data_IF_916214680406
#
_entry.id   IF_916214680406
#
_cell.length_a   1.000
_cell.length_b   1.000
_cell.length_c   1.000
_cell.angle_alpha   90.00
_cell.angle_beta   90.00
_cell.angle_gamma   90.00
#
_symmetry.space_group_name_H-M   'P 1'
#
loop_
_entity.id
_entity.type
_entity.pdbx_description
1 polymer ?
#
# COMPACT_ATOMS: atom_id res chain seq x y z
N UNK A 1 -11.71 28.05 1.48
CA UNK A 1 -12.12 26.82 1.34
C UNK A 1 -12.04 25.77 2.41
N UNK A 2 -13.27 24.91 3.08
CA UNK A 2 -12.75 23.82 3.28
C UNK A 2 -11.84 23.07 3.61
N UNK A 3 -11.02 22.92 4.56
CA UNK A 3 -9.23 22.03 4.37
C UNK A 3 -9.69 20.99 5.10
N UNK A 4 -10.64 20.93 5.79
CA UNK A 4 -10.77 19.44 6.23
C UNK A 4 -10.80 17.82 5.15
N UNK A 5 -10.32 17.11 5.69
CA UNK A 5 -10.40 16.09 5.17
C UNK A 5 -11.99 14.96 4.83
N UNK A 6 -11.72 14.66 3.70
CA UNK A 6 -13.29 14.44 4.12
C UNK A 6 -13.10 13.03 4.47
N UNK A 7 -14.12 12.76 5.40
CA UNK A 7 -15.04 11.25 6.03
C UNK A 7 -15.96 11.25 6.10
N UNK A 8 -16.64 11.53 4.95
CA UNK A 8 -18.34 10.95 4.47
C UNK A 8 -18.25 10.79 3.44
N UNK A 9 -18.26 8.81 3.51
CA UNK A 9 -18.61 8.53 2.29
C UNK A 9 -19.56 8.43 1.09
N UNK A 10 -20.51 8.97 1.19
CA UNK A 10 -21.24 9.87 0.32
C UNK A 10 -20.60 11.03 -0.70
N UNK A 11 -19.49 11.33 -0.14
CA UNK A 11 -18.41 12.31 -1.14
C UNK A 11 -17.37 11.73 -1.68
N UNK A 12 -17.22 10.79 -1.43
CA UNK A 12 -16.20 10.25 -2.19
C UNK A 12 -16.52 10.31 -3.90
N UNK A 13 -17.47 10.23 -4.53
CA UNK A 13 -17.82 10.37 -5.72
C UNK A 13 -17.54 11.51 -6.57
N UNK A 14 -17.36 12.84 -6.00
CA UNK A 14 -17.36 14.11 -5.78
C UNK A 14 -15.68 14.37 -5.23
N UNK A 15 -14.74 13.71 -5.05
CA UNK A 15 -14.04 14.24 -4.07
C UNK A 15 -12.88 13.13 -4.41
N UNK A 16 -13.28 12.03 -4.65
CA UNK A 16 -12.17 11.21 -5.30
C UNK A 16 -11.37 10.47 -4.00
N UNK A 17 -11.92 10.52 -2.95
CA UNK A 17 -11.49 10.14 -1.60
C UNK A 17 -12.16 10.21 -0.53
N UNK A 18 -11.90 9.03 0.81
CA UNK A 18 -12.49 8.85 1.98
C UNK A 18 -11.80 8.56 2.60
N UNK A 19 -11.60 9.35 3.89
CA UNK A 19 -10.67 9.04 5.02
C UNK A 19 -11.27 8.26 6.35
N UNK A 20 -10.38 7.01 6.70
CA UNK A 20 -11.03 6.39 7.45
C UNK A 20 -9.88 6.59 8.86
N UNK A 21 -10.40 6.65 9.64
CA UNK A 21 -9.51 6.90 10.95
C UNK A 21 -9.82 5.17 11.95
N UNK A 22 -8.12 5.43 12.23
CA UNK A 22 -8.15 4.28 13.52
C UNK A 22 -8.61 2.91 13.24
N UNK A 23 -8.76 2.69 11.98
CA UNK A 23 -9.21 1.69 11.18
C UNK A 23 -8.90 0.23 11.93
N UNK A 24 -7.27 0.09 12.00
CA UNK A 24 -6.35 -1.15 12.08
C UNK A 24 -6.28 -0.81 13.71
N UNK A 25 -6.23 -1.84 14.62
CA UNK A 25 -6.17 -1.27 16.00
C UNK A 25 -4.65 -1.47 16.60
N UNK A 26 -4.02 -0.42 17.05
CA UNK A 26 -2.20 0.06 17.79
C UNK A 26 -1.49 -1.47 17.51
N UNK A 27 -2.08 -2.45 18.12
CA UNK A 27 -1.14 -3.63 18.25
C UNK A 27 -1.13 -4.26 16.94
N UNK A 28 -2.19 -4.19 16.73
CA UNK A 28 -2.06 -5.28 15.14
C UNK A 28 -1.01 -3.70 14.06
N UNK A 29 -0.72 -2.48 13.74
CA UNK A 29 0.32 -1.55 13.53
C UNK A 29 1.44 -2.41 13.89
N UNK A 30 1.53 -2.47 15.02
CA UNK A 30 2.77 -3.13 15.57
C UNK A 30 3.48 -4.00 15.62
N UNK A 31 2.34 -5.31 14.94
CA UNK A 31 3.15 -6.51 14.37
C UNK A 31 3.42 -6.18 12.94
N UNK A 32 2.60 -5.24 12.28
CA UNK A 32 3.16 -5.12 10.54
C UNK A 32 4.24 -3.98 11.04
N UNK A 33 4.77 -3.43 11.47
CA UNK A 33 5.96 -2.86 11.71
C UNK A 33 6.96 -3.74 12.05
N UNK A 34 6.90 -4.78 12.90
CA UNK A 34 7.83 -6.09 13.07
C UNK A 34 7.54 -6.67 12.04
N UNK A 35 6.72 -7.27 11.10
CA UNK A 35 7.08 -7.86 9.82
C UNK A 35 7.90 -7.32 8.69
N UNK A 36 7.14 -5.50 8.53
CA UNK A 36 8.46 -5.13 7.98
C UNK A 36 9.91 -4.58 8.19
N UNK A 37 10.05 -4.29 9.23
CA UNK A 37 11.20 -4.51 9.63
C UNK A 37 12.00 -5.86 10.03
N UNK A 38 11.46 -6.90 9.39
CA UNK A 38 12.53 -8.44 9.26
C UNK A 38 12.37 -8.46 7.54
N UNK A 39 11.17 -8.20 6.98
CA UNK A 39 11.38 -7.93 5.75
C UNK A 39 12.35 -7.05 5.04
N UNK A 40 12.87 -5.92 5.66
CA UNK A 40 13.72 -4.85 5.26
C UNK A 40 15.04 -5.42 5.75
N UNK A 41 15.32 -6.09 7.19
CA UNK A 41 16.74 -7.02 7.33
C UNK A 41 16.86 -7.82 5.89
N UNK A 42 16.11 -8.41 5.86
CA UNK A 42 16.12 -9.83 4.91
C UNK A 42 16.27 -9.02 3.21
N UNK A 43 16.34 -7.58 2.92
CA UNK A 43 16.23 -7.68 1.32
C UNK A 43 17.61 -7.99 0.96
N UNK A 44 17.79 -8.34 -0.32
CA UNK A 44 19.04 -8.66 -1.24
C UNK A 44 19.49 -8.13 -1.36
N UNK A 45 20.54 -7.68 -1.94
CA UNK A 45 21.95 -6.61 -2.01
C UNK A 45 21.40 -6.17 -3.38
N UNK A 46 20.66 -7.30 -4.43
CA UNK A 46 20.04 -6.30 -5.83
C UNK A 46 18.82 -7.27 -5.79
N UNK A 47 18.13 -6.78 -6.49
CA UNK A 47 16.99 -7.33 -7.38
C UNK A 47 16.39 -6.50 -8.97
N UNK A 48 15.56 -7.55 -9.12
CA UNK A 48 14.86 -6.95 -10.77
C UNK A 48 13.83 -5.95 -10.76
N UNK A 49 14.42 -5.06 -11.41
CA UNK A 49 12.97 -4.46 -11.04
C UNK A 49 12.35 -4.15 -12.55
N UNK A 50 11.16 -3.98 -12.92
CA UNK A 50 10.65 -3.16 -14.15
C UNK A 50 10.86 -1.92 -14.63
N UNK A 51 11.64 -1.17 -15.31
CA UNK A 51 11.98 0.21 -15.67
C UNK A 51 12.32 0.52 -17.07
N UNK A 52 11.87 1.31 -17.89
CA UNK A 52 11.93 1.50 -19.26
C UNK A 52 11.50 0.61 -20.24
N UNK A 53 10.67 -0.15 -19.55
CA UNK A 53 9.88 -1.21 -20.54
C UNK A 53 10.66 -2.74 -20.58
N UNK A 54 11.76 -2.64 -19.59
CA UNK A 54 12.25 -3.68 -19.46
C UNK A 54 13.12 -4.08 -18.16
N UNK A 55 13.30 -5.74 -17.59
CA UNK A 55 13.75 -5.79 -16.63
C UNK A 55 15.12 -5.82 -16.19
N UNK A 56 15.25 -4.84 -15.18
CA UNK A 56 16.60 -4.57 -14.64
C UNK A 56 16.96 -4.61 -13.40
N UNK A 57 18.62 -5.11 -13.18
CA UNK A 57 19.49 -5.87 -11.99
C UNK A 57 19.73 -4.68 -11.59
N UNK A 58 19.13 -3.96 -10.00
CA UNK A 58 19.68 -2.77 -9.69
C UNK A 58 19.67 -3.65 -8.03
N UNK A 59 20.06 -2.21 -7.24
CA UNK A 59 20.56 -2.06 -5.93
C UNK A 59 19.40 -2.30 -5.23
N UNK A 60 19.40 -2.95 -4.55
CA UNK A 60 17.97 -3.35 -3.42
C UNK A 60 17.21 -1.72 -2.98
N UNK A 61 16.41 -1.40 -2.98
CA UNK A 61 15.59 -0.62 -1.79
C UNK A 61 14.54 -0.91 -1.62
N UNK A 62 14.09 -0.71 -0.28
CA UNK A 62 12.85 -0.97 0.30
C UNK A 62 11.20 -0.35 -0.25
N UNK A 63 11.68 0.65 -1.56
CA UNK A 63 10.35 1.14 -2.22
C UNK A 63 10.24 0.69 -3.49
N UNK A 64 11.02 -0.52 -3.80
CA UNK A 64 10.84 -1.49 -5.05
C UNK A 64 10.05 -2.89 -4.68
N UNK A 65 9.47 -2.65 -3.16
CA UNK A 65 8.64 -4.29 -2.53
C UNK A 65 7.36 -4.13 -3.22
N UNK A 66 7.39 -5.01 -4.34
CA UNK A 66 6.29 -4.69 -5.03
C UNK A 66 5.57 -6.10 -4.42
N UNK A 67 4.23 -6.41 -4.30
CA UNK A 67 3.06 -7.56 -4.38
C UNK A 67 3.84 -8.78 -3.30
N UNK A 68 3.82 -7.88 -2.09
CA UNK A 68 4.35 -9.16 -0.70
C UNK A 68 3.19 -10.07 -0.35
N UNK A 69 2.15 -9.87 -0.62
CA UNK A 69 0.94 -10.75 -0.69
C UNK A 69 0.73 -12.47 -0.95
N UNK A 70 1.50 -12.28 -2.02
CA UNK A 70 1.35 -13.76 -2.78
C UNK A 70 2.49 -14.64 -2.15
N UNK A 71 3.67 -13.89 -1.30
CA UNK A 71 5.27 -14.61 -0.87
C UNK A 71 4.93 -14.87 0.75
N UNK A 72 4.26 -13.63 1.28
CA UNK A 72 3.95 -13.59 2.35
C UNK A 72 2.79 -13.33 3.65
N UNK A 73 2.29 -14.83 3.69
CA UNK A 73 0.88 -14.67 4.28
C UNK A 73 0.46 -13.64 5.35
N UNK A 74 1.38 -13.04 5.95
CA UNK A 74 0.78 -11.47 7.00
C UNK A 74 0.66 -10.67 5.91
N UNK A 75 0.98 -10.00 5.13
CA UNK A 75 0.78 -9.23 3.96
C UNK A 75 -0.43 -9.68 3.11
N UNK A 76 -1.14 -10.46 3.13
CA UNK A 76 -2.59 -11.13 2.79
C UNK A 76 -3.24 -10.88 3.69
N UNK A 77 -3.07 -11.52 4.74
CA UNK A 77 -4.48 -11.08 5.86
C UNK A 77 -4.61 -9.90 6.24
N UNK A 78 -3.39 -8.89 6.23
CA UNK A 78 -3.55 -7.54 6.74
C UNK A 78 -4.38 -6.67 5.41
N UNK A 79 -4.19 -7.65 3.85
CA UNK A 79 -5.20 -6.88 2.92
C UNK A 79 -6.50 -7.31 3.09
N UNK A 80 -6.96 -8.56 3.66
CA UNK A 80 -8.05 -9.23 3.80
C UNK A 80 -8.52 -8.72 5.84
N UNK A 81 -8.03 -7.71 5.90
CA UNK A 81 -8.17 -7.73 7.48
C UNK A 81 -9.56 -7.06 7.75
N UNK A 82 -10.96 -7.43 8.45
CA UNK A 82 -12.30 -7.21 8.19
C UNK A 82 -12.50 -5.67 8.47
N UNK A 83 -12.11 -4.80 9.11
CA UNK A 83 -12.00 -3.38 9.32
C UNK A 83 -11.40 -2.83 8.28
N UNK A 84 -10.37 -3.16 7.56
CA UNK A 84 -10.32 -3.04 6.38
C UNK A 84 -11.36 -2.73 5.01
N UNK A 85 -11.76 -4.30 5.36
CA UNK A 85 -12.92 -4.56 4.23
C UNK A 85 -14.07 -4.02 4.58
N UNK A 86 -14.56 -3.44 5.94
CA UNK A 86 -15.50 -2.74 6.22
C UNK A 86 -15.28 -1.16 5.49
N UNK A 87 -14.30 -0.74 5.67
CA UNK A 87 -13.57 0.85 5.32
C UNK A 87 -13.85 0.52 3.77
N UNK A 88 -13.53 -0.46 2.95
CA UNK A 88 -13.25 -0.66 1.61
C UNK A 88 -14.88 -0.65 0.83
N UNK A 89 -15.40 -1.61 1.31
CA UNK A 89 -17.31 -2.14 1.19
C UNK A 89 -17.63 -0.83 1.53
N UNK A 90 -17.86 0.26 2.26
CA UNK A 90 -18.43 1.10 2.87
C UNK A 90 -18.33 2.51 1.20
N UNK A 91 -17.28 2.14 0.82
CA UNK A 91 -16.86 2.95 -0.96
C UNK A 91 -17.75 2.28 -2.03
N UNK A 92 -17.36 0.91 -2.33
CA UNK A 92 -17.12 0.09 -3.45
C UNK A 92 -18.34 -1.10 -3.62
N UNK A 93 -18.92 -1.24 -2.54
CA UNK A 93 -19.73 -2.39 -2.41
C UNK A 93 -19.30 -3.46 -1.99
N UNK A 94 -19.75 -4.84 -1.74
CA UNK A 94 -19.50 -6.01 -1.59
C UNK A 94 -18.58 -6.73 -2.86
N UNK A 95 -18.15 -7.79 -2.50
CA UNK A 95 -17.75 -8.73 -3.39
C UNK A 95 -16.13 -7.86 -4.06
N UNK A 96 -15.30 -7.70 -3.12
CA UNK A 96 -13.99 -7.01 -3.43
C UNK A 96 -12.78 -8.63 -4.09
N UNK A 97 -12.23 -8.18 -4.65
CA UNK A 97 -10.83 -8.74 -5.23
C UNK A 97 -9.71 -7.70 -5.16
N UNK A 98 -8.89 -8.40 -4.81
CA UNK A 98 -7.55 -8.12 -4.18
C UNK A 98 -6.74 -7.95 -5.77
N UNK A 99 -6.70 -6.90 -6.41
CA UNK A 99 -6.13 -6.54 -7.77
C UNK A 99 -4.49 -6.79 -7.42
N UNK A 100 -3.97 -6.06 -6.37
CA UNK A 100 -2.25 -5.98 -5.96
C UNK A 100 -2.26 -5.27 -4.89
N UNK A 101 -1.12 -5.92 -4.05
CA UNK A 101 -0.59 -4.82 -2.97
C UNK A 101 0.97 -4.11 -2.84
N UNK A 102 0.90 -3.04 -2.53
CA UNK A 102 2.72 -2.51 -2.50
C UNK A 102 3.27 -1.97 -1.22
N UNK A 103 4.15 -2.32 -0.55
CA UNK A 103 4.53 -1.71 0.57
C UNK A 103 5.98 -0.62 -0.21
N UNK A 104 5.02 0.67 -0.25
CA UNK A 104 5.89 2.18 -0.19
C UNK A 104 6.50 1.91 0.74
N UNK A 105 7.61 2.20 0.88
CA UNK A 105 8.78 2.79 2.46
C UNK A 105 9.64 3.74 1.87
N UNK A 106 9.71 4.82 2.29
CA UNK A 106 10.43 5.86 1.65
C UNK A 106 11.35 6.07 2.90
N UNK A 107 12.72 5.58 2.91
CA UNK A 107 13.59 6.07 3.80
C UNK A 107 13.82 8.06 3.89
N UNK A 108 14.57 8.48 4.96
CA UNK A 108 14.32 9.47 5.74
C UNK A 108 15.65 9.92 4.07
N UNK A 109 15.67 11.06 4.12
CA UNK A 109 16.96 11.88 3.03
C UNK A 109 16.16 11.73 1.75
N UNK A 110 16.87 9.94 1.52
CA UNK A 110 17.11 9.53 0.30
C UNK A 110 15.84 9.02 -0.36
N UNK A 111 15.24 8.96 0.05
CA UNK A 111 13.23 8.10 -0.54
C UNK A 111 13.37 8.08 -2.27
N UNK A 112 12.99 7.34 -2.29
CA UNK A 112 12.32 7.82 -3.94
C UNK A 112 10.78 8.73 -4.29
N UNK A 113 11.30 9.38 -5.05
CA UNK A 113 9.58 10.51 -5.10
C UNK A 113 8.83 9.52 -5.81
N UNK A 114 7.42 9.63 -5.62
CA UNK A 114 6.26 8.68 -6.36
C UNK A 114 5.52 10.15 -7.23
N UNK A 115 6.06 10.13 -8.44
CA UNK A 115 5.42 11.10 -9.44
C UNK A 115 3.64 11.53 -9.09
N UNK A 116 3.73 12.36 -9.68
CA UNK A 116 2.08 12.55 -10.21
C UNK A 116 1.50 11.45 -11.46
N UNK A 117 0.33 10.80 -10.95
CA UNK A 117 -0.61 9.83 -12.02
C UNK A 117 -1.54 9.30 -11.90
N UNK A 118 -2.24 8.60 -12.72
CA UNK A 118 -3.35 7.95 -12.41
C UNK A 118 -3.23 6.35 -12.40
N UNK A 119 -3.50 5.41 -11.09
CA UNK A 119 -2.92 4.38 -11.12
C UNK A 119 -3.80 3.20 -12.73
N UNK A 120 -4.95 3.96 -12.97
CA UNK A 120 -5.78 3.30 -14.10
C UNK A 120 -5.31 3.44 -15.33
N UNK A 121 -3.99 4.03 -15.79
CA UNK A 121 -3.32 4.16 -16.64
C UNK A 121 -1.89 3.13 -16.89
N UNK A 122 -1.89 2.26 -15.71
CA UNK A 122 -0.64 1.26 -15.39
C UNK A 122 -2.03 -0.59 -15.95
N UNK A 123 -2.68 -0.24 -15.38
CA UNK A 123 -3.29 -1.39 -15.27
C UNK A 123 -4.87 -1.85 -16.89
#
# INVERSE_FOLDING_TARGET
MNTAANTDVSCYADEGYCLFRDVVPESEIEVARGELNTMLANLPERQVVYKDGENKEVDARPEYLTEPHPKHPFWLELCRHPLVLDAVEAILGADLILIMSHLIVKRAEDGLPVAWHQDNTYW
#
